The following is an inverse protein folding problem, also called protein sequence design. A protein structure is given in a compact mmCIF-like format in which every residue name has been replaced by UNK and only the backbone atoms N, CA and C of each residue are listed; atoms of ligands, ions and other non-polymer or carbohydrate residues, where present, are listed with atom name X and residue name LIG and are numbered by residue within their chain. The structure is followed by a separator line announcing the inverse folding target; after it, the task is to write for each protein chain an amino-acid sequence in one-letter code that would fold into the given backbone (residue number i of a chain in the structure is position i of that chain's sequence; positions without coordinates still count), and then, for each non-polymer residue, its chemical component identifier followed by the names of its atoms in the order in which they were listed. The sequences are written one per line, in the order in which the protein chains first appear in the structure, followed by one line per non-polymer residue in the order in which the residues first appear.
data_IF_060478396182
#
_entry.id   IF_060478396182
#
_cell.length_a   1.000
_cell.length_b   1.000
_cell.length_c   1.000
_cell.angle_alpha   90.00
_cell.angle_beta   90.00
_cell.angle_gamma   90.00
#
_symmetry.space_group_name_H-M   'P 1'
#
loop_
_entity.id
_entity.type
_entity.pdbx_description
1 polymer ?
#
# COMPACT_ATOMS: atom_id res chain seq x y z
N UNK A 1 -23.80 -28.85 -13.14
CA UNK A 1 -22.73 -30.01 -13.13
C UNK A 1 -21.65 -29.02 -12.93
N UNK A 2 -21.29 -28.23 -11.50
CA UNK A 2 -19.80 -27.78 -11.58
C UNK A 2 -19.02 -28.71 -11.96
N UNK A 3 -18.04 -27.72 -12.56
CA UNK A 3 -16.52 -28.17 -13.14
C UNK A 3 -15.62 -28.58 -11.98
N UNK A 4 -15.84 -29.05 -11.39
CA UNK A 4 -14.83 -29.16 -10.37
C UNK A 4 -12.99 -28.63 -10.81
N UNK A 5 -13.02 -27.58 -10.62
CA UNK A 5 -11.72 -26.96 -11.28
C UNK A 5 -10.63 -27.70 -10.56
N UNK A 6 -9.48 -28.11 -10.78
CA UNK A 6 -8.19 -29.17 -10.51
C UNK A 6 -7.64 -28.10 -9.50
N UNK A 7 -7.38 -28.72 -8.51
CA UNK A 7 -6.66 -27.50 -7.72
C UNK A 7 -5.19 -27.29 -8.09
N UNK A 8 -4.58 -25.80 -8.34
CA UNK A 8 -3.28 -26.04 -8.77
C UNK A 8 -2.26 -25.47 -7.47
N UNK A 9 -1.46 -26.24 -7.53
CA UNK A 9 -0.21 -26.52 -6.86
C UNK A 9 0.64 -25.51 -7.70
N UNK A 10 1.73 -25.15 -6.35
CA UNK A 10 2.94 -24.08 -6.62
C UNK A 10 3.56 -23.37 -5.94
N UNK A 11 4.35 -22.29 -6.37
CA UNK A 11 5.21 -21.32 -5.44
C UNK A 11 4.30 -20.41 -6.05
N UNK A 12 4.38 -18.89 -5.56
CA UNK A 12 4.61 -17.35 -6.09
C UNK A 12 5.84 -16.80 -4.91
N UNK A 13 6.77 -16.23 -5.86
CA UNK A 13 7.86 -15.50 -5.22
C UNK A 13 6.86 -13.92 -5.44
N UNK A 14 7.15 -13.27 -3.95
CA UNK A 14 7.48 -11.54 -3.91
C UNK A 14 8.56 -11.19 -3.88
N UNK A 15 9.30 -10.31 -4.77
CA UNK A 15 10.14 -9.49 -5.08
C UNK A 15 9.93 -8.10 -4.12
N UNK A 16 10.41 -7.91 -2.73
CA UNK A 16 10.47 -6.63 -2.39
C UNK A 16 11.93 -6.56 -1.99
N UNK A 17 12.42 -5.24 -2.47
CA UNK A 17 13.44 -4.85 -1.88
C UNK A 17 13.48 -3.43 -1.12
N UNK A 18 12.69 -3.04 -0.94
CA UNK A 18 12.37 -2.01 0.46
C UNK A 18 12.04 -2.38 2.17
N UNK A 19 13.12 -2.14 2.77
CA UNK A 19 13.08 -2.35 4.01
C UNK A 19 12.71 -1.56 5.21
N UNK A 20 11.27 -1.17 4.91
CA UNK A 20 10.02 -0.91 5.58
C UNK A 20 8.75 -1.23 5.24
N UNK A 21 7.42 -1.52 6.60
CA UNK A 21 6.52 -1.97 6.33
C UNK A 21 5.61 -0.95 5.92
N UNK A 22 5.11 -0.58 4.76
CA UNK A 22 3.97 0.77 3.86
C UNK A 22 2.85 0.09 3.73
N UNK A 23 2.22 1.01 3.79
CA UNK A 23 0.86 0.66 3.22
C UNK A 23 0.62 -0.53 2.23
N UNK A 24 1.72 -0.26 0.87
CA UNK A 24 1.40 -1.10 0.00
C UNK A 24 2.22 -2.66 0.21
N UNK A 25 2.40 -2.93 1.16
CA UNK A 25 2.72 -4.34 1.80
C UNK A 25 2.06 -4.61 2.60
N UNK A 26 1.51 -4.04 3.24
CA UNK A 26 -0.39 -4.33 3.97
C UNK A 26 -1.19 -4.89 3.13
N UNK A 27 -1.44 -3.92 2.27
CA UNK A 27 -2.37 -4.52 0.85
C UNK A 27 -1.86 -5.59 0.03
N UNK A 28 -0.70 -5.53 -0.22
CA UNK A 28 0.00 -7.05 -1.26
C UNK A 28 -0.46 -8.23 -0.39
N UNK A 29 0.05 -8.21 1.10
CA UNK A 29 -0.03 -9.32 2.08
C UNK A 29 -1.44 -9.38 1.96
N UNK A 30 -2.50 -8.68 1.77
CA UNK A 30 -4.11 -9.28 2.31
C UNK A 30 -4.43 -9.46 0.48
N UNK A 31 -4.18 -9.20 -0.27
CA UNK A 31 -4.37 -9.77 -1.44
C UNK A 31 -3.71 -11.14 -1.84
N UNK A 32 -2.74 -10.91 -1.50
CA UNK A 32 -1.59 -12.75 -1.20
C UNK A 32 -2.55 -13.92 -0.28
N UNK A 33 -3.47 -13.10 1.00
CA UNK A 33 -4.28 -13.90 1.43
C UNK A 33 -5.64 -14.04 1.04
N UNK A 34 -6.29 -13.34 0.19
CA UNK A 34 -7.43 -13.75 -0.07
C UNK A 34 -7.12 -14.79 -1.61
N UNK A 35 -5.88 -14.19 -2.28
CA UNK A 35 -5.67 -15.46 -3.51
C UNK A 35 -5.53 -16.86 -2.57
N UNK A 36 -4.64 -16.68 -1.76
CA UNK A 36 -4.33 -18.29 -1.05
C UNK A 36 -5.83 -18.94 -0.74
N UNK A 37 -6.83 -18.28 0.01
CA UNK A 37 -7.98 -18.93 0.26
C UNK A 37 -8.61 -19.51 -0.85
N UNK A 38 -8.57 -18.35 -1.93
CA UNK A 38 -8.93 -19.18 -3.32
C UNK A 38 -8.30 -20.64 -4.01
N UNK A 39 -7.21 -20.35 -3.75
CA UNK A 39 -6.06 -21.63 -4.55
C UNK A 39 -5.16 -22.24 -3.02
N UNK A 40 -5.43 -22.94 -2.05
CA UNK A 40 -4.77 -23.22 -1.10
C UNK A 40 -3.45 -24.22 -1.45
N UNK A 41 -3.41 -24.82 -2.48
CA UNK A 41 -2.35 -25.42 -2.75
C UNK A 41 -1.29 -24.40 -3.26
N UNK A 42 -1.34 -23.16 -3.20
CA UNK A 42 -0.01 -22.03 -3.55
C UNK A 42 0.39 -21.53 -2.71
N UNK A 43 2.03 -21.62 -2.39
CA UNK A 43 2.59 -20.77 -1.43
C UNK A 43 3.06 -19.70 -1.63
N UNK A 44 3.11 -18.54 -0.62
CA UNK A 44 3.57 -17.62 -0.56
C UNK A 44 4.74 -17.52 -0.37
N UNK A 45 5.90 -17.17 -1.34
CA UNK A 45 7.52 -16.80 -0.77
C UNK A 45 7.76 -15.55 -0.97
N UNK A 46 9.01 -14.76 0.10
CA UNK A 46 8.74 -13.16 0.30
C UNK A 46 10.54 -13.30 -0.15
N UNK A 47 10.87 -12.93 -1.44
CA UNK A 47 12.41 -12.81 -1.23
C UNK A 47 12.31 -11.21 -0.70
N UNK A 48 12.98 -10.50 0.42
CA UNK A 48 13.25 -9.41 1.15
C UNK A 48 14.55 -8.98 2.14
N UNK A 49 14.65 -8.27 2.06
CA UNK A 49 15.56 -7.38 3.21
C UNK A 49 15.09 -7.33 4.26
N UNK A 50 13.81 -7.29 5.08
CA UNK A 50 13.44 -7.09 5.96
C UNK A 50 12.07 -8.20 6.68
N UNK A 51 12.49 -9.70 6.88
CA UNK A 51 11.65 -10.18 7.14
C UNK A 51 10.19 -9.92 7.75
N UNK A 52 10.37 -8.99 9.06
CA UNK A 52 9.39 -8.44 9.94
C UNK A 52 8.27 -7.74 9.20
N UNK A 53 8.17 -7.27 7.94
CA UNK A 53 7.57 -6.86 6.72
C UNK A 53 6.39 -8.04 6.53
N UNK A 54 6.64 -8.95 6.69
CA UNK A 54 6.21 -10.16 5.86
C UNK A 54 5.41 -11.25 6.59
N UNK A 55 4.83 -11.04 8.03
CA UNK A 55 4.74 -12.07 9.17
C UNK A 55 4.01 -12.94 8.77
N UNK A 56 2.87 -13.37 7.54
CA UNK A 56 2.31 -14.47 7.36
C UNK A 56 3.20 -15.22 6.29
N UNK A 57 4.05 -14.43 5.61
CA UNK A 57 4.67 -15.25 4.09
C UNK A 57 6.34 -15.80 4.58
N UNK A 58 6.55 -16.97 3.67
CA UNK A 58 7.46 -17.49 3.89
C UNK A 58 9.02 -16.76 3.58
N UNK A 59 9.62 -16.45 3.66
CA UNK A 59 10.64 -15.11 4.03
C UNK A 59 12.00 -15.98 3.44
N UNK A 60 13.09 -15.32 2.27
CA UNK A 60 14.30 -15.25 1.87
C UNK A 60 15.03 -14.14 1.95
N UNK A 61 16.39 -14.32 2.28
CA UNK A 61 17.15 -12.79 2.37
C UNK A 61 17.73 -12.50 0.91
N UNK A 62 17.17 -10.98 0.89
CA UNK A 62 17.70 -10.62 -0.30
C UNK A 62 19.16 -9.97 0.31
N UNK A 63 20.12 -10.53 0.23
CA UNK A 63 21.21 -10.25 0.63
C UNK A 63 21.50 -8.65 -0.49
N UNK A 64 22.38 -7.74 -0.31
CA UNK A 64 22.66 -6.79 -0.70
C UNK A 64 24.67 -6.36 -1.11
N UNK A 65 25.42 -6.76 -1.90
CA UNK A 65 26.49 -6.25 -1.46
C UNK A 65 26.60 -4.43 -1.18
N UNK A 66 27.39 -4.18 0.09
CA UNK A 66 27.88 -2.85 0.38
C UNK A 66 27.57 -1.72 -0.48
N UNK A 67 28.66 -2.23 -1.85
CA UNK A 67 28.69 -1.01 -3.30
C UNK A 67 27.55 -1.20 -3.94
N UNK A 68 27.06 -1.93 -3.68
CA UNK A 68 25.26 -1.65 -4.61
C UNK A 68 23.94 -0.70 -3.60
N UNK A 69 24.03 -0.96 -2.31
CA UNK A 69 23.41 -0.24 -1.29
C UNK A 69 23.15 1.31 -1.99
N UNK A 70 22.17 1.53 -2.22
CA UNK A 70 21.77 2.89 -2.39
C UNK A 70 22.11 3.56 -3.88
N UNK A 71 22.33 2.81 -4.68
CA UNK A 71 22.49 2.69 -6.12
C UNK A 71 21.16 2.67 -7.00
N UNK A 72 20.55 3.74 -6.98
CA UNK A 72 19.14 4.15 -7.80
C UNK A 72 19.07 4.35 -9.09
N UNK A 73 20.11 4.77 -10.01
CA UNK A 73 20.64 5.19 -11.24
C UNK A 73 22.14 4.73 -11.64
N UNK A 74 21.84 4.67 -13.33
CA UNK A 74 23.48 4.88 -13.70
C UNK A 74 23.87 2.88 -13.52
N UNK A 75 25.40 2.88 -13.81
CA UNK A 75 25.08 1.06 -13.77
C UNK A 75 25.10 0.88 -12.90
N UNK A 76 25.71 1.25 -11.32
CA UNK A 76 25.75 0.89 -10.09
C UNK A 76 23.85 0.36 -9.77
N UNK A 77 22.96 0.73 -10.72
CA UNK A 77 21.43 0.54 -10.46
C UNK A 77 21.67 -1.09 -11.47
N UNK A 78 21.96 -0.68 -12.12
CA UNK A 78 22.13 -2.19 -13.11
C UNK A 78 22.39 -3.05 -12.95
N UNK A 79 24.12 -2.98 -12.08
CA UNK A 79 24.34 -3.93 -11.34
C UNK A 79 23.98 -4.77 -10.14
N UNK A 80 23.18 -3.58 -9.63
CA UNK A 80 22.02 -3.96 -8.63
C UNK A 80 20.60 -4.63 -8.88
N UNK A 81 20.41 -4.21 -9.69
CA UNK A 81 19.01 -5.49 -10.70
C UNK A 81 19.76 -6.61 -10.86
N UNK A 82 20.88 -6.65 -11.50
CA UNK A 82 21.59 -7.95 -11.96
C UNK A 82 21.60 -8.95 -10.69
N UNK A 83 22.37 -8.35 -9.82
CA UNK A 83 22.55 -8.91 -8.40
C UNK A 83 21.23 -9.84 -7.91
N UNK A 84 20.28 -9.10 -8.04
CA UNK A 84 18.79 -9.46 -7.20
C UNK A 84 18.14 -10.41 -8.34
N UNK A 85 18.27 -10.21 -9.81
CA UNK A 85 18.36 -11.12 -10.79
C UNK A 85 18.57 -12.57 -10.09
N UNK A 86 20.06 -12.56 -9.98
CA UNK A 86 20.68 -14.10 -9.36
C UNK A 86 20.19 -14.71 -8.67
N UNK A 87 19.63 -13.84 -8.01
CA UNK A 87 19.30 -14.30 -6.54
C UNK A 87 18.05 -15.05 -6.40
N UNK A 88 16.62 -13.88 -7.57
CA UNK A 88 15.21 -14.91 -7.85
C UNK A 88 15.93 -16.02 -8.45
N UNK A 89 16.54 -15.96 -9.54
CA UNK A 89 17.09 -17.12 -10.38
C UNK A 89 17.81 -18.79 -9.24
N UNK A 90 18.52 -18.24 -8.55
CA UNK A 90 18.90 -19.22 -7.21
C UNK A 90 17.46 -19.41 -6.40
N UNK A 91 16.64 -18.63 -6.30
CA UNK A 91 15.44 -18.96 -5.39
C UNK A 91 14.82 -19.94 -5.93
N UNK A 92 14.51 -19.86 -7.33
CA UNK A 92 13.52 -20.40 -7.85
C UNK A 92 13.81 -21.68 -8.22
N UNK A 93 15.33 -22.02 -8.65
CA UNK A 93 15.81 -23.54 -8.71
C UNK A 93 15.89 -24.06 -7.19
N UNK A 94 15.67 -23.42 -6.53
CA UNK A 94 15.96 -24.29 -4.55
C UNK A 94 14.42 -24.84 -4.66
N UNK A 95 13.78 -23.82 -4.87
CA UNK A 95 12.06 -23.94 -4.93
C UNK A 95 11.64 -24.96 -5.60
N UNK A 96 11.87 -24.82 -7.33
CA UNK A 96 11.54 -25.60 -7.50
C UNK A 96 9.61 -25.26 -7.67
N UNK A 97 8.91 -25.38 -9.02
CA UNK A 97 7.40 -25.07 -9.38
C UNK A 97 6.98 -23.70 -8.68
N UNK A 98 7.94 -23.06 -9.18
CA UNK A 98 7.47 -21.28 -9.34
C UNK A 98 6.76 -21.11 -10.51
N UNK A 99 5.62 -20.57 -10.32
CA UNK A 99 4.19 -20.29 -10.82
C UNK A 99 4.10 -18.79 -11.56
N UNK A 100 4.74 -17.86 -10.67
CA UNK A 100 4.54 -16.57 -11.32
C UNK A 100 5.80 -15.63 -9.95
N UNK A 101 6.30 -14.36 -10.41
CA UNK A 101 7.27 -13.82 -9.80
C UNK A 101 5.81 -12.19 -9.35
N UNK A 102 5.89 -11.83 -8.33
CA UNK A 102 4.78 -10.78 -7.78
C UNK A 102 6.44 -9.63 -7.64
N UNK A 103 6.21 -8.58 -8.95
CA UNK A 103 6.82 -7.33 -8.48
C UNK A 103 5.73 -6.25 -7.82
N UNK A 104 6.19 -6.43 -6.37
CA UNK A 104 5.04 -5.62 -5.36
C UNK A 104 5.64 -4.26 -5.19
N UNK A 105 6.56 -2.99 -6.01
CA UNK A 105 6.80 -2.33 -6.33
C UNK A 105 6.82 -1.04 -7.07
N UNK A 106 7.31 -0.46 -7.95
CA UNK A 106 7.29 0.49 -8.92
C UNK A 106 8.21 -0.76 -10.37
N UNK A 107 7.92 -0.39 -11.46
CA UNK A 107 8.66 -1.41 -12.47
C UNK A 107 10.10 -1.28 -12.11
N UNK A 108 10.57 0.50 -11.98
CA UNK A 108 12.01 0.83 -12.20
C UNK A 108 12.86 -0.14 -10.94
N UNK A 109 11.98 -0.17 -9.86
CA UNK A 109 12.72 -1.26 -8.76
C UNK A 109 12.58 -2.46 -8.79
N UNK A 110 11.54 -2.67 -9.48
CA UNK A 110 11.24 -4.78 -9.77
C UNK A 110 12.00 -5.31 -11.38
N UNK A 111 12.89 -4.35 -11.96
CA UNK A 111 13.37 -4.83 -12.94
C UNK A 111 14.13 -5.93 -13.29
N UNK A 112 14.85 -6.12 -11.95
CA UNK A 112 15.00 -7.54 -11.28
C UNK A 112 14.18 -8.87 -12.09
N UNK A 113 12.49 -8.63 -11.48
CA UNK A 113 11.41 -9.73 -11.55
C UNK A 113 11.93 -10.23 -13.31
N UNK A 114 11.77 -9.19 -14.13
CA UNK A 114 11.06 -9.35 -15.69
C UNK A 114 12.76 -9.99 -16.15
N UNK A 115 13.98 -9.72 -15.58
CA UNK A 115 15.59 -10.24 -16.18
C UNK A 115 15.35 -11.65 -15.65
N UNK A 116 14.49 -11.74 -14.62
CA UNK A 116 14.53 -13.25 -13.77
C UNK A 116 13.50 -14.00 -14.75
N UNK A 117 12.46 -13.35 -15.23
CA UNK A 117 10.96 -14.21 -15.42
C UNK A 117 11.53 -14.71 -17.21
N UNK A 118 12.41 -13.38 -17.68
CA UNK A 118 12.61 -13.98 -19.27
C UNK A 118 14.02 -15.48 -19.56
N UNK A 119 14.86 -15.47 -18.15
CA UNK A 119 15.78 -16.44 -18.26
C UNK A 119 14.75 -17.95 -18.04
N UNK A 120 13.81 -17.90 -16.71
CA UNK A 120 13.17 -18.60 -16.36
C UNK A 120 11.81 -19.25 -17.15
N UNK A 121 11.62 -18.78 -17.82
CA UNK A 121 9.98 -18.12 -18.77
C UNK A 121 9.04 -18.32 -17.92
N UNK A 122 8.45 -17.97 -16.37
CA UNK A 122 7.79 -17.45 -15.57
C UNK A 122 7.29 -16.55 -16.11
N UNK A 123 6.02 -16.20 -15.19
CA UNK A 123 5.52 -14.97 -15.44
C UNK A 123 5.53 -13.85 -14.32
N UNK A 124 5.41 -12.44 -14.70
CA UNK A 124 5.27 -11.30 -13.86
C UNK A 124 3.63 -10.77 -13.76
N UNK A 125 3.70 -10.65 -12.66
CA UNK A 125 2.51 -10.01 -12.39
C UNK A 125 3.06 -8.49 -11.39
N UNK A 126 2.98 -7.18 -11.79
CA UNK A 126 3.02 -6.29 -11.35
C UNK A 126 1.98 -5.40 -10.45
N UNK A 127 2.21 -4.85 -9.26
CA UNK A 127 1.22 -4.55 -8.66
C UNK A 127 1.81 -3.42 -8.11
N UNK A 128 1.22 -1.84 -8.34
CA UNK A 128 1.91 -0.61 -8.55
C UNK A 128 0.60 0.17 -7.35
N UNK A 129 1.54 0.57 -6.03
CA UNK A 129 0.55 1.02 -5.29
C UNK A 129 0.80 2.61 -5.17
N UNK A 130 1.60 3.59 -6.11
CA UNK A 130 2.07 4.55 -6.00
C UNK A 130 2.75 5.03 -7.29
N UNK A 131 2.63 6.46 -7.40
CA UNK A 131 3.42 6.73 -8.70
C UNK A 131 4.39 6.38 -9.31
N UNK A 132 4.83 6.09 -10.79
CA UNK A 132 6.20 5.79 -11.84
C UNK A 132 6.64 6.73 -12.22
N UNK A 133 7.85 6.15 -11.44
CA UNK A 133 9.18 7.43 -12.66
C UNK A 133 8.71 7.59 -14.55
N UNK A 134 8.53 8.19 -15.13
CA UNK A 134 8.37 7.64 -16.34
C UNK A 134 10.09 7.19 -16.95
N UNK A 135 10.73 6.25 -17.73
CA UNK A 135 11.78 5.37 -17.56
C UNK A 135 11.28 4.72 -18.65
N UNK A 136 12.26 4.35 -20.16
CA UNK A 136 11.66 3.70 -21.23
C UNK A 136 12.44 2.43 -20.81
N UNK A 137 13.02 2.07 -19.57
CA UNK A 137 13.37 0.17 -19.17
C UNK A 137 11.72 -0.04 -18.39
N UNK A 138 11.63 1.16 -17.40
CA UNK A 138 9.78 1.07 -16.66
C UNK A 138 8.84 0.14 -17.65
N UNK A 139 8.90 1.48 -19.08
CA UNK A 139 7.85 0.80 -20.27
C UNK A 139 7.72 -0.41 -20.85
N UNK A 140 9.13 -0.81 -20.95
CA UNK A 140 9.41 -2.05 -21.94
C UNK A 140 9.02 -2.96 -20.69
N UNK A 141 9.37 -2.71 -18.98
CA UNK A 141 9.54 -4.14 -18.79
C UNK A 141 7.83 -4.16 -18.31
N UNK A 142 6.88 -3.49 -17.72
CA UNK A 142 5.63 -3.17 -17.99
C UNK A 142 4.85 -4.21 -18.77
N UNK A 143 5.34 -3.80 -20.51
CA UNK A 143 4.42 -4.19 -21.80
C UNK A 143 4.93 -6.15 -21.34
N UNK A 144 6.23 -6.30 -20.91
CA UNK A 144 6.12 -7.84 -20.48
C UNK A 144 5.70 -8.46 -19.30
N UNK A 145 5.23 -7.40 -18.25
CA UNK A 145 4.10 -8.12 -17.48
C UNK A 145 2.96 -8.63 -18.10
N UNK A 146 2.67 -9.82 -17.30
CA UNK A 146 1.15 -10.79 -17.58
C UNK A 146 0.70 -10.25 -17.34
N UNK A 147 0.68 -9.38 -16.03
CA UNK A 147 -0.57 -8.40 -15.46
C UNK A 147 -0.11 -7.47 -14.69
N UNK A 148 -0.38 -6.15 -14.93
CA UNK A 148 -0.35 -4.92 -13.64
C UNK A 148 -1.67 -4.45 -13.38
N UNK A 149 -1.73 -4.69 -11.87
CA UNK A 149 -2.46 -4.05 -11.25
C UNK A 149 -2.37 -2.96 -10.71
N UNK A 150 -2.84 -1.96 -11.08
CA UNK A 150 -2.82 -0.79 -10.25
C UNK A 150 -3.59 0.13 -9.62
N UNK A 151 -3.47 1.10 -8.87
CA UNK A 151 -4.39 2.28 -8.14
C UNK A 151 -4.51 3.09 -8.99
N UNK A 152 -5.58 3.54 -9.40
CA UNK A 152 -6.25 4.62 -10.08
C UNK A 152 -5.48 5.98 -9.98
N UNK A 153 -4.80 6.22 -8.68
CA UNK A 153 -4.28 7.14 -8.57
C UNK A 153 -2.83 7.26 -9.56
N UNK A 154 -1.90 6.43 -9.78
CA UNK A 154 -0.85 6.16 -10.70
C UNK A 154 -1.76 6.03 -12.00
N UNK A 155 -2.36 6.54 -12.90
CA UNK A 155 -3.15 6.11 -13.92
C UNK A 155 -2.36 7.09 -14.92
N UNK A 156 -2.33 8.45 -14.23
CA UNK A 156 -1.63 9.34 -14.78
C UNK A 156 0.25 8.95 -15.22
N UNK A 157 0.63 8.68 -14.49
CA UNK A 157 2.25 8.04 -14.17
C UNK A 157 2.35 6.89 -15.36
N UNK A 158 1.61 6.46 -15.15
CA UNK A 158 1.19 4.96 -16.40
C UNK A 158 0.89 5.58 -17.87
N UNK A 159 -0.31 6.29 -18.09
CA UNK A 159 -0.29 7.04 -19.55
C UNK A 159 0.55 7.63 -19.89
N UNK A 160 1.67 8.42 -18.99
CA UNK A 160 2.99 8.97 -19.29
C UNK A 160 4.18 8.26 -19.85
N UNK A 161 3.99 6.90 -19.44
CA UNK A 161 4.91 5.50 -19.46
C UNK A 161 4.57 5.17 -20.94
N UNK A 162 3.38 5.08 -21.55
CA UNK A 162 2.49 4.24 -22.57
C UNK A 162 2.75 5.35 -23.29
N UNK A 163 2.82 6.68 -23.33
CA UNK A 163 2.93 7.75 -24.40
C UNK A 163 4.51 7.60 -24.58
N UNK A 164 5.96 7.24 -24.10
CA UNK A 164 6.95 6.72 -24.37
C UNK A 164 7.18 5.54 -25.65
N UNK A 165 6.34 4.75 -25.28
CA UNK A 165 6.56 3.47 -26.22
C UNK A 165 5.58 3.49 -27.16
N UNK A 166 4.75 5.12 -27.54
CA UNK A 166 4.06 5.76 -28.47
C UNK A 166 3.09 5.20 -28.56
N UNK A 167 2.21 4.52 -27.64
CA UNK A 167 1.04 4.24 -27.08
C UNK A 167 0.18 5.12 -26.13
N UNK A 168 -0.96 5.02 -26.65
CA UNK A 168 -1.69 5.85 -25.55
C UNK A 168 -3.64 4.87 -25.00
N UNK A 169 -3.29 3.54 -25.42
CA UNK A 169 -4.58 2.98 -24.90
C UNK A 169 -3.80 1.92 -23.99
N UNK A 170 -4.35 2.16 -22.55
CA UNK A 170 -4.28 0.89 -21.32
C UNK A 170 -4.11 -0.73 -21.94
N UNK A 171 -3.57 -1.32 -22.11
CA UNK A 171 -3.73 -2.78 -22.69
C UNK A 171 -4.33 -3.57 -21.51
N UNK A 172 -5.33 -4.44 -22.31
CA UNK A 172 -6.09 -5.36 -21.51
C UNK A 172 -5.59 -5.95 -20.31
N UNK A 173 -4.73 -6.36 -20.22
CA UNK A 173 -3.88 -7.06 -19.43
C UNK A 173 -3.73 -5.42 -17.81
N UNK A 174 -3.29 -4.55 -17.94
CA UNK A 174 -3.34 -3.30 -17.18
C UNK A 174 -4.79 -2.82 -16.28
N UNK A 175 -4.97 -3.12 -15.31
CA UNK A 175 -6.46 -3.10 -14.76
C UNK A 175 -5.95 -2.33 -13.35
N UNK A 176 -6.91 -1.52 -13.52
CA UNK A 176 -6.77 -0.49 -11.96
C UNK A 176 -7.36 -2.18 -10.99
N UNK A 177 -6.69 -1.70 -9.51
CA UNK A 177 -7.34 -2.10 -8.66
C UNK A 177 -7.93 -1.01 -7.06
N UNK A 178 -8.50 -1.67 -6.48
CA UNK A 178 -8.84 -0.62 -4.86
C UNK A 178 -7.81 -1.80 -3.94
N UNK A 179 -7.62 -0.90 -3.02
CA UNK A 179 -6.86 -1.92 -1.73
C UNK A 179 -8.35 -1.71 -0.90
N UNK A 180 -7.98 -3.30 0.01
CA UNK A 180 -9.38 -3.33 1.32
C UNK A 180 -8.57 -4.21 2.12
N UNK A 181 -9.71 -3.92 3.11
CA UNK A 181 -9.30 -4.68 4.75
C UNK A 181 -9.36 -5.90 4.54
N UNK A 182 -8.42 -6.86 5.57
CA UNK A 182 -9.30 -8.17 6.08
C UNK A 182 -10.24 -8.37 6.70
N UNK A 183 -11.38 -9.41 6.82
CA UNK A 183 -11.97 -9.20 7.62
C UNK A 183 -11.25 -9.67 9.12
N UNK A 184 -10.45 -10.40 8.83
CA UNK A 184 -9.65 -11.28 10.20
C UNK A 184 -8.94 -10.59 11.32
N UNK A 185 -8.43 -8.72 10.29
CA UNK A 185 -7.60 -7.79 10.74
C UNK A 185 -8.77 -6.71 11.02
N UNK A 186 -9.67 -6.48 10.49
CA UNK A 186 -10.87 -5.34 10.69
C UNK A 186 -10.39 -4.66 11.71
N UNK A 187 -10.05 -2.99 11.54
CA UNK A 187 -9.64 -2.50 12.71
C UNK A 187 -11.08 -2.12 13.90
N UNK A 188 -10.36 -2.31 14.84
CA UNK A 188 -10.70 -2.22 16.44
C UNK A 188 -12.48 -0.78 15.93
N UNK A 189 -13.47 -1.02 16.79
CA UNK A 189 -14.10 0.64 16.68
C UNK A 189 -13.89 0.65 17.54
N UNK A 190 -14.49 2.33 17.43
CA UNK A 190 -13.49 3.49 18.54
C UNK A 190 -14.67 3.51 19.64
N UNK A 191 -14.18 3.55 20.69
CA UNK A 191 -15.43 3.50 21.52
C UNK A 191 -15.61 5.36 21.77
N UNK A 192 -15.31 6.23 20.80
CA UNK A 192 -15.08 7.19 20.99
C UNK A 192 -14.14 7.92 22.12
N UNK A 193 -13.73 9.31 21.38
CA UNK A 193 -12.46 9.86 22.53
C UNK A 193 -11.95 11.06 22.22
N UNK A 194 -11.58 11.84 23.25
CA UNK A 194 -11.28 13.29 23.19
C UNK A 194 -9.68 13.26 22.27
N UNK A 195 -8.85 12.18 21.96
CA UNK A 195 -7.42 12.43 21.42
C UNK A 195 -7.84 12.06 19.95
N UNK A 196 -7.13 12.89 19.15
CA UNK A 196 -6.82 12.97 18.16
C UNK A 196 -5.41 12.61 17.24
N UNK A 197 -5.56 11.18 16.16
CA UNK A 197 -4.69 10.48 15.79
C UNK A 197 -4.03 10.55 14.43
N UNK A 198 -3.09 10.81 14.42
CA UNK A 198 -2.04 11.26 13.45
C UNK A 198 -1.21 9.82 13.05
N UNK A 199 -1.42 8.85 12.28
CA UNK A 199 -0.87 7.95 11.77
C UNK A 199 -0.35 7.92 10.09
N UNK A 200 1.05 7.26 10.26
CA UNK A 200 1.77 7.36 8.72
C UNK A 200 3.22 7.34 9.01
N UNK A 201 3.81 7.02 7.70
CA UNK A 201 5.25 7.22 8.03
C UNK A 201 5.97 8.35 7.67
N UNK A 202 7.01 8.85 8.48
CA UNK A 202 7.83 9.88 8.33
C UNK A 202 8.59 10.63 7.08
N UNK A 203 7.93 9.88 6.02
CA UNK A 203 8.15 10.73 4.85
C UNK A 203 7.85 12.37 4.80
N UNK A 204 8.53 13.07 4.63
CA UNK A 204 7.90 14.28 4.38
C UNK A 204 6.22 14.98 3.96
N UNK A 205 6.75 14.28 2.54
CA UNK A 205 4.63 14.29 2.33
C UNK A 205 4.01 13.58 2.92
N UNK A 206 3.73 13.31 3.85
CA UNK A 206 2.73 12.97 4.92
C UNK A 206 2.49 13.85 5.60
N UNK A 207 3.24 15.14 5.62
CA UNK A 207 2.99 16.51 5.84
C UNK A 207 2.62 16.69 7.81
N UNK A 208 3.87 15.83 8.26
CA UNK A 208 4.00 15.87 9.40
C UNK A 208 3.50 17.28 10.40
N UNK A 209 4.50 18.36 9.51
CA UNK A 209 4.65 19.34 9.88
C UNK A 209 3.29 20.26 9.73
N UNK A 210 2.98 20.12 8.98
CA UNK A 210 0.82 20.66 8.70
C UNK A 210 0.55 20.39 10.14
N UNK A 211 0.77 18.43 10.22
CA UNK A 211 -0.13 18.25 11.10
C UNK A 211 0.35 18.97 12.96
N UNK A 212 1.67 19.06 12.92
CA UNK A 212 2.00 19.69 14.49
C UNK A 212 1.46 21.17 14.07
N UNK A 213 1.95 21.77 13.44
CA UNK A 213 1.23 23.32 13.59
C UNK A 213 0.31 23.57 13.56
N UNK A 214 -0.94 23.05 12.89
CA UNK A 214 -2.26 23.02 13.07
C UNK A 214 -2.31 22.65 14.46
N UNK A 215 -2.38 21.44 15.04
CA UNK A 215 -2.08 21.31 16.56
C UNK A 215 -2.04 22.06 18.00
N UNK A 216 -0.85 22.78 17.61
CA UNK A 216 -0.05 23.93 17.96
C UNK A 216 -0.66 25.17 18.10
N UNK A 217 -1.59 25.56 16.74
CA UNK A 217 -2.75 26.72 16.78
C UNK A 217 -3.96 26.92 17.74
N UNK A 218 -4.33 25.09 18.15
CA UNK A 218 -5.67 25.21 18.72
C UNK A 218 -5.60 26.00 20.22
N UNK A 219 -6.31 27.11 20.25
CA UNK A 219 -6.67 27.76 21.69
C UNK A 219 -6.91 26.75 22.67
N UNK A 220 -7.15 27.46 23.62
CA UNK A 220 -7.28 26.83 25.34
C UNK A 220 -8.43 25.21 25.24
N UNK A 221 -7.94 24.04 25.68
CA UNK A 221 -8.26 23.14 26.12
C UNK A 221 -8.51 22.09 24.66
N UNK A 222 -7.11 22.21 24.24
CA UNK A 222 -6.35 21.51 23.06
C UNK A 222 -6.50 19.74 23.47
N UNK A 223 -6.92 19.11 22.83
CA UNK A 223 -7.51 17.46 22.63
C UNK A 223 -5.65 17.11 22.52
N UNK A 224 -5.56 16.13 23.29
CA UNK A 224 -3.78 15.33 22.92
C UNK A 224 -3.66 14.93 21.63
N UNK A 225 -2.66 14.99 21.11
CA UNK A 225 -2.17 14.25 19.68
C UNK A 225 -1.79 13.12 19.77
N UNK A 226 -2.52 12.18 19.27
CA UNK A 226 -1.25 10.94 19.11
C UNK A 226 -0.96 10.53 18.11
N UNK A 227 0.19 10.87 17.89
CA UNK A 227 1.38 10.46 16.84
C UNK A 227 2.13 9.46 16.46
N UNK A 228 1.66 8.56 16.25
CA UNK A 228 1.61 6.72 15.77
C UNK A 228 2.76 7.23 14.33
N UNK A 229 3.98 6.46 13.85
CA UNK A 229 4.63 6.51 13.12
C UNK A 229 5.83 5.60 12.68
N UNK A 230 6.13 5.58 11.43
CA UNK A 230 6.84 4.52 10.85
C UNK A 230 8.40 5.43 10.42
N UNK A 231 9.50 4.70 10.78
CA UNK A 231 10.63 5.90 10.20
C UNK A 231 11.21 4.85 9.00
N UNK A 232 11.12 5.38 8.22
CA UNK A 232 11.78 5.13 6.38
C UNK A 232 13.08 4.97 6.61
N UNK A 233 13.30 3.54 6.44
CA UNK A 233 14.69 2.99 6.10
C UNK A 233 15.38 2.85 4.86
N UNK A 234 16.72 3.33 4.63
CA UNK A 234 17.27 2.87 3.29
C UNK A 234 16.60 4.31 2.26
N UNK A 235 15.74 4.80 3.05
CA UNK A 235 15.61 6.21 1.53
C UNK A 235 16.10 6.76 1.24
N UNK A 236 16.03 8.02 0.32
CA UNK A 236 16.45 8.70 -0.32
C UNK A 236 15.54 9.98 -0.38
N UNK A 237 14.02 9.93 0.07
CA UNK A 237 12.69 10.49 0.21
C UNK A 237 13.32 11.36 1.74
N UNK A 238 12.58 12.49 1.34
CA UNK A 238 13.17 13.49 2.23
C UNK A 238 12.18 13.38 4.00
N UNK A 239 12.33 12.86 5.16
CA UNK A 239 11.83 12.33 6.15
C UNK A 239 11.46 13.69 7.52
N UNK A 240 10.66 14.03 7.80
CA UNK A 240 10.18 14.37 8.83
C UNK A 240 10.61 14.22 9.95
N UNK A 241 11.18 14.92 11.34
CA UNK A 241 11.36 14.60 12.28
C UNK A 241 10.57 14.61 13.49
N UNK A 242 10.72 13.54 14.59
CA UNK A 242 9.44 13.72 15.82
C UNK A 242 10.02 14.80 16.54
N UNK A 243 8.99 15.32 16.85
CA UNK A 243 9.08 16.16 18.01
C UNK A 243 8.41 16.52 19.12
N UNK A 244 9.20 15.53 20.38
CA UNK A 244 9.14 14.87 21.53
C UNK A 244 8.64 15.85 22.72
N UNK A 245 9.29 17.53 22.44
CA UNK A 245 9.21 17.85 23.40
C UNK A 245 7.89 19.11 23.24
N UNK A 246 7.07 18.76 22.33
CA UNK A 246 5.42 19.31 21.71
C UNK A 246 4.60 19.24 23.17
N UNK A 247 4.00 20.32 23.73
CA UNK A 247 3.06 19.63 24.93
C UNK A 247 1.84 19.00 24.19
N UNK A 248 1.28 18.15 24.62
CA UNK A 248 -0.14 17.48 24.30
C UNK A 248 -0.05 16.67 23.32
N UNK A 249 1.32 15.88 23.15
CA UNK A 249 1.32 15.43 21.94
C UNK A 249 2.23 13.82 21.98
N UNK A 250 1.74 12.83 22.23
CA UNK A 250 2.43 11.83 22.76
C UNK A 250 3.31 10.81 21.23
N UNK A 251 4.24 10.60 21.23
CA UNK A 251 5.14 9.81 20.19
C UNK A 251 4.84 8.45 19.93
N UNK A 252 4.50 7.76 19.27
CA UNK A 252 4.81 5.77 19.19
C UNK A 252 5.40 5.59 18.31
N UNK A 253 6.33 5.59 17.97
CA UNK A 253 7.57 4.83 17.12
C UNK A 253 6.82 3.33 16.83
N UNK A 254 6.22 3.04 15.58
CA UNK A 254 5.85 1.33 15.18
C UNK A 254 5.36 0.90 16.37
N UNK A 255 3.92 1.56 17.18
CA UNK A 255 3.82 0.37 17.76
C UNK A 255 3.03 -0.70 17.55
N UNK A 256 3.11 -2.02 18.40
CA UNK A 256 2.73 -2.75 18.11
C UNK A 256 0.69 -3.03 18.50
N UNK A 257 0.74 -2.14 19.32
CA UNK A 257 -0.88 -1.60 19.35
C UNK A 257 -1.84 -0.66 18.71
N UNK A 258 -0.89 0.13 17.40
CA UNK A 258 -1.98 0.70 16.96
C UNK A 258 -3.34 1.13 16.48
N UNK A 259 -4.25 -0.37 16.84
CA UNK A 259 -5.10 -0.40 16.71
C UNK A 259 -6.08 -0.42 18.42
N UNK A 260 -5.36 -0.50 19.32
CA UNK A 260 -5.91 -0.18 20.68
C UNK A 260 -5.51 1.68 20.47
N UNK A 261 -4.19 2.14 20.38
CA UNK A 261 -4.91 3.76 20.30
C UNK A 261 -5.37 4.03 19.37
N UNK A 262 -5.60 3.58 18.43
CA UNK A 262 -7.21 3.96 17.09
C UNK A 262 -8.34 4.18 17.79
N UNK A 263 -8.50 2.58 18.78
CA UNK A 263 -9.91 2.92 19.29
C UNK A 263 -10.13 3.61 20.63
N UNK A 264 -9.17 4.19 20.99
CA UNK A 264 -9.84 5.35 22.14
C UNK A 264 -9.22 6.67 21.14
N UNK A 265 -9.33 6.91 20.34
CA UNK A 265 -9.11 8.36 19.24
C UNK A 265 -10.72 8.68 19.09
N UNK A 266 -11.25 9.88 18.72
CA UNK A 266 -12.62 10.20 18.04
C UNK A 266 -12.04 10.74 16.90
N UNK A 267 -10.60 11.48 16.45
CA UNK A 267 -10.56 12.27 15.33
C UNK A 267 -9.03 11.42 14.36
N UNK A 268 -8.94 11.07 13.21
CA UNK A 268 -8.01 10.58 12.90
C UNK A 268 -7.55 11.92 11.26
N UNK A 269 -6.35 12.45 11.45
CA UNK A 269 -5.88 13.72 10.48
C UNK A 269 -5.03 12.83 9.33
N UNK A 270 -5.37 12.94 8.22
CA UNK A 270 -4.53 12.85 7.50
C UNK A 270 -3.93 14.23 6.67
N UNK A 271 -2.94 14.28 6.56
CA UNK A 271 -2.01 15.70 6.22
C UNK A 271 -1.23 15.58 5.25
N UNK A 272 -1.53 13.81 4.57
CA UNK A 272 -0.84 13.83 2.96
C UNK A 272 -1.27 14.22 2.10
N UNK A 273 0.29 14.43 1.32
CA UNK A 273 0.12 15.61 0.05
C UNK A 273 -0.29 14.66 -1.29
N UNK A 274 -1.46 14.54 -1.93
CA UNK A 274 -1.84 13.74 -3.21
C UNK A 274 -1.61 11.75 -2.46
N UNK A 275 -2.09 12.15 -1.37
CA UNK A 275 -2.21 10.33 -0.90
C UNK A 275 -3.47 9.16 -1.98
N UNK A 276 -1.96 8.64 -2.39
CA UNK A 276 -2.18 7.61 -3.66
C UNK A 276 -3.66 6.62 -3.22
N UNK A 277 -3.89 6.18 -2.14
CA UNK A 277 -4.86 5.48 -1.63
C UNK A 277 -5.01 5.37 -0.05
N UNK A 278 -4.19 5.69 0.87
CA UNK A 278 -4.16 6.02 2.39
C UNK A 278 -4.63 4.94 3.07
N UNK A 279 -4.25 3.41 3.15
CA UNK A 279 -4.75 2.36 3.95
C UNK A 279 -4.62 3.03 5.52
N UNK A 280 -4.29 4.24 6.12
CA UNK A 280 -4.46 4.39 7.82
C UNK A 280 -5.70 5.56 7.85
N UNK A 281 -6.25 5.80 6.62
CA UNK A 281 -7.37 6.72 6.26
C UNK A 281 -8.50 5.66 6.39
N UNK A 282 -8.34 4.39 5.38
CA UNK A 282 -9.40 3.45 5.79
C UNK A 282 -9.62 2.61 6.55
N UNK A 283 -8.30 2.78 7.05
CA UNK A 283 -8.00 2.13 8.93
C UNK A 283 -8.66 2.43 9.92
N UNK A 284 -9.06 4.17 10.18
CA UNK A 284 -9.65 4.97 10.48
C UNK A 284 -11.08 5.12 10.43
N UNK A 285 -11.57 4.97 9.24
CA UNK A 285 -13.13 5.26 8.57
C UNK A 285 -13.07 3.60 9.14
N UNK A 286 -13.05 2.51 8.80
CA UNK A 286 -13.31 1.57 9.24
C UNK A 286 -13.77 0.73 10.89
N UNK A 287 -12.84 1.63 11.83
CA UNK A 287 -12.98 1.60 13.06
C UNK A 287 -13.97 2.82 13.49
N UNK A 288 -14.20 3.64 13.33
CA UNK A 288 -15.29 4.79 12.86
C UNK A 288 -14.82 6.09 13.11
N UNK A 289 -13.65 6.75 13.23
CA UNK A 289 -12.76 7.70 13.63
C UNK A 289 -13.77 8.71 12.70
N UNK A 290 -13.79 10.23 13.31
CA UNK A 290 -14.19 11.34 12.14
C UNK A 290 -13.15 11.62 11.63
N UNK A 291 -13.06 11.05 10.02
CA UNK A 291 -11.77 11.39 9.57
C UNK A 291 -11.48 13.06 8.60
N UNK A 292 -10.24 13.46 8.95
CA UNK A 292 -9.88 14.86 8.72
C UNK A 292 -8.94 14.38 7.28
N UNK A 293 -9.36 15.08 6.13
CA UNK A 293 -8.39 14.99 5.24
C UNK A 293 -8.02 16.12 4.64
N UNK A 294 -7.24 16.55 3.48
CA UNK A 294 -7.11 17.54 2.82
C UNK A 294 -8.29 17.78 1.18
N UNK A 295 -8.40 18.67 1.14
CA UNK A 295 -9.58 18.76 -0.49
C UNK A 295 -8.82 18.98 -1.47
N UNK A 296 -7.62 17.90 -1.36
CA UNK A 296 -6.22 17.99 -2.81
C UNK A 296 -6.96 16.76 -3.91
N UNK A 297 -7.71 16.47 -4.40
CA UNK A 297 -8.27 16.16 -5.70
C UNK A 297 -7.61 14.68 -5.29
N UNK A 298 -7.11 13.91 -4.22
CA UNK A 298 -6.42 12.61 -4.52
C UNK A 298 -7.78 11.72 -3.99
N UNK A 299 -7.42 10.32 -3.98
CA UNK A 299 -8.58 9.26 -3.59
C UNK A 299 -9.34 9.45 -2.68
N UNK A 300 -9.05 10.16 -1.41
CA UNK A 300 -10.35 10.25 -0.81
C UNK A 300 -11.23 11.24 -0.42
N UNK A 301 -10.48 12.28 -0.82
CA UNK A 301 -11.55 13.76 -1.46
C UNK A 301 -11.91 13.62 -2.39
N UNK A 302 -12.02 12.58 -3.54
CA UNK A 302 -13.05 12.29 -4.27
C UNK A 302 -14.00 11.46 -4.09
N UNK A 303 -13.98 10.60 -3.56
CA UNK A 303 -14.97 9.82 -2.74
C UNK A 303 -15.42 9.79 -1.55
N UNK A 304 -15.08 10.92 -0.70
CA UNK A 304 -15.86 11.18 0.81
C UNK A 304 -16.64 12.39 -0.03
N UNK A 305 -17.26 12.47 1.05
CA UNK A 305 -18.44 14.18 0.86
C UNK A 305 -18.02 14.98 2.64
N UNK A 306 -17.68 16.22 1.88
CA UNK A 306 -17.51 16.89 3.58
C UNK A 306 -18.87 16.80 4.27
N UNK A 307 -18.70 17.20 5.43
CA UNK A 307 -19.71 17.42 6.32
C UNK A 307 -20.92 16.05 6.62
N UNK A 308 -20.47 14.94 5.78
CA UNK A 308 -21.30 13.64 5.65
C UNK A 308 -20.58 12.42 6.30
N UNK A 309 -19.77 12.22 5.69
CA UNK A 309 -18.46 11.34 5.89
C UNK A 309 -16.79 11.43 6.63
N UNK A 310 -17.05 12.55 5.97
CA UNK A 310 -15.26 13.18 6.44
C UNK A 310 -15.38 14.84 6.93
N UNK A 311 -14.51 15.01 7.35
CA UNK A 311 -14.46 16.79 7.32
C UNK A 311 -13.26 16.81 6.30
N UNK A 312 -13.27 17.91 5.45
CA UNK A 312 -12.13 18.50 4.88
C UNK A 312 -11.56 20.58 5.28
N UNK A 313 -10.55 19.95 4.90
CA UNK A 313 -9.31 21.60 5.27
C UNK A 313 -8.99 21.70 3.91
N UNK A 314 -7.99 22.77 3.78
CA UNK A 314 -7.55 23.40 2.87
C UNK A 314 -5.83 22.78 2.80
N UNK A 315 -5.81 22.02 1.48
CA UNK A 315 -4.43 21.19 1.77
C UNK A 315 -3.38 22.31 1.88
N UNK A 316 -2.10 22.25 2.57
CA UNK A 316 -1.23 22.90 3.07
C UNK A 316 -1.64 23.73 4.23
N UNK A 317 -2.57 24.39 4.27
CA UNK A 317 -2.80 25.02 5.69
C UNK A 317 -3.20 24.48 7.02
N UNK A 318 -2.30 24.86 7.41
CA UNK A 318 -2.13 24.46 8.95
C UNK A 318 -3.42 25.34 9.72
N UNK A 319 -3.40 26.45 9.53
CA UNK A 319 -4.44 27.60 9.84
C UNK A 319 -5.71 26.75 9.81
N UNK A 320 -6.31 26.32 8.74
CA UNK A 320 -7.22 25.82 8.49
C UNK A 320 -7.87 24.72 9.20
N UNK A 321 -6.81 23.69 8.69
CA UNK A 321 -6.74 22.32 9.62
C UNK A 321 -7.06 22.68 11.06
N UNK A 322 -6.24 23.98 11.79
CA UNK A 322 -6.63 24.26 13.28
C UNK A 322 -7.71 24.84 13.62
N UNK A 323 -8.27 25.75 12.57
CA UNK A 323 -10.21 25.46 12.87
C UNK A 323 -10.31 24.60 12.47
N UNK A 324 -11.05 23.38 11.52
CA UNK A 324 -11.52 22.49 11.83
C UNK A 324 -11.32 21.51 13.05
N UNK A 325 -10.50 21.03 13.69
CA UNK A 325 -10.09 20.71 14.64
C UNK A 325 -10.53 20.93 15.66
N UNK A 326 -10.45 22.60 16.13
CA UNK A 326 -10.81 23.07 17.11
C UNK A 326 -12.49 23.17 17.29
N UNK A 327 -13.18 23.36 15.97
CA UNK A 327 -14.82 23.22 15.61
C UNK A 327 -14.97 21.90 15.93
N UNK A 328 -14.10 20.75 15.30
CA UNK A 328 -14.58 19.26 16.44
C UNK A 328 -14.67 19.09 16.90
N UNK A 329 -13.72 19.53 18.21
CA UNK A 329 -13.31 19.34 19.40
C UNK A 329 -14.22 19.75 19.86
N UNK A 330 -15.45 21.22 19.98
CA UNK A 330 -16.69 21.32 20.85
C UNK A 330 -17.97 20.87 20.38
N UNK A 331 -17.88 19.74 19.36
CA UNK A 331 -19.00 19.07 18.58
C UNK A 331 -18.82 17.91 18.83
N UNK A 332 -18.97 16.92 20.22
CA UNK A 332 -18.63 15.34 19.91
C UNK A 332 -19.65 14.73 18.78
N UNK A 333 -20.71 15.12 19.40
CA UNK A 333 -22.17 14.65 18.30
C UNK A 333 -21.59 14.87 16.76
N UNK A 334 -21.06 15.46 16.92
CA UNK A 334 -20.88 15.90 15.14
C UNK A 334 -19.84 14.48 14.34
N UNK A 335 -18.86 14.28 15.07
CA UNK A 335 -17.59 13.50 15.33
C UNK A 335 -18.31 12.40 15.63
N UNK A 336 -19.21 11.57 16.33
CA UNK A 336 -19.72 10.46 16.30
C UNK A 336 -20.08 10.43 15.10
N UNK A 337 -21.17 11.50 14.54
CA UNK A 337 -21.79 10.79 13.45
C UNK A 337 -20.85 10.64 11.87
N UNK A 338 -20.11 11.70 11.85
CA UNK A 338 -19.29 11.62 10.42
C UNK A 338 -18.60 10.10 11.08
N UNK A 339 -17.91 9.79 11.77
CA UNK A 339 -17.28 8.27 11.98
C UNK A 339 -17.72 7.07 11.84
N UNK A 340 -19.23 7.22 12.43
CA UNK A 340 -20.25 6.53 12.26
C UNK A 340 -20.63 6.31 10.57
N UNK A 341 -21.08 7.29 9.95
CA UNK A 341 -21.09 7.57 8.47
C UNK A 341 -19.88 6.60 7.42
N UNK A 342 -18.73 7.33 8.03
CA UNK A 342 -17.45 6.84 7.61
C UNK A 342 -17.24 5.35 7.69
N UNK A 343 -17.62 4.68 8.64
CA UNK A 343 -17.39 3.22 9.06
C UNK A 343 -18.50 2.88 8.30
N UNK A 344 -19.59 2.80 7.95
CA UNK A 344 -20.48 2.33 7.18
C UNK A 344 -20.63 2.12 5.60
N UNK A 345 -19.34 3.45 5.09
CA UNK A 345 -18.86 3.16 3.85
C UNK A 345 -17.89 2.29 3.85
N UNK A 346 -16.80 2.70 5.15
CA UNK A 346 -15.51 1.47 5.28
C UNK A 346 -16.03 -0.06 4.40
N UNK A 347 -17.19 -0.47 5.63
CA UNK A 347 -18.18 -2.34 5.45
C UNK A 347 -18.92 -2.37 4.18
N UNK A 348 -18.98 -0.99 3.52
CA UNK A 348 -19.66 -1.03 2.27
C UNK A 348 -19.15 -1.66 1.02
N UNK A 349 -17.65 -1.18 1.31
CA UNK A 349 -16.92 -1.06 0.08
C UNK A 349 -15.57 -1.29 0.11
N UNK A 350 -15.37 -1.55 1.05
CA UNK A 350 -13.59 -1.92 1.30
C UNK A 350 -13.42 -3.28 1.67
N UNK A 351 -14.14 -4.53 2.02
CA UNK A 351 -13.88 -5.64 2.25
C UNK A 351 -12.85 -5.83 1.04
N UNK A 352 -12.07 -6.73 1.59
CA UNK A 352 -10.60 -7.25 0.58
C UNK A 352 -11.33 -8.52 -0.18
N UNK A 353 -12.34 -9.48 0.23
CA UNK A 353 -12.80 -10.63 -0.39
C UNK A 353 -13.42 -9.77 -1.40
N UNK A 354 -14.40 -8.99 -1.27
CA UNK A 354 -15.23 -8.08 -2.30
C UNK A 354 -14.28 -7.25 -3.38
N UNK A 355 -13.17 -6.17 -2.91
CA UNK A 355 -12.86 -5.40 -3.48
C UNK A 355 -11.75 -5.90 -4.37
N UNK A 356 -10.87 -7.17 -3.71
CA UNK A 356 -9.88 -7.62 -4.54
C UNK A 356 -10.58 -9.20 -5.90
N UNK A 357 -11.70 -9.46 -5.73
CA UNK A 357 -12.32 -10.05 -6.30
C UNK A 357 -12.21 -10.09 -7.73
N UNK A 358 -12.67 -9.01 -8.90
CA UNK A 358 -11.83 -9.04 -10.09
C UNK A 358 -10.28 -9.04 -10.57
N UNK A 359 -9.83 -8.72 -9.59
CA UNK A 359 -8.30 -8.53 -9.75
C UNK A 359 -8.13 -10.03 -9.40
N UNK A 360 -8.73 -10.88 -8.51
CA UNK A 360 -8.45 -12.10 -8.51
C UNK A 360 -8.77 -13.67 -9.02
N UNK A 361 -9.80 -13.34 -9.71
CA UNK A 361 -10.38 -13.81 -10.95
C UNK A 361 -9.25 -14.14 -12.04
N UNK A 362 -9.30 -12.88 -12.50
CA UNK A 362 -7.77 -12.67 -13.68
C UNK A 362 -6.30 -13.20 -13.28
N UNK A 363 -6.18 -13.01 -11.64
CA UNK A 363 -4.86 -13.72 -11.68
C UNK A 363 -4.70 -14.81 -11.54
N UNK A 364 -6.33 -15.39 -10.70
CA UNK A 364 -6.35 -17.19 -10.45
C UNK A 364 -6.49 -18.00 -12.13
N UNK A 365 -7.39 -16.86 -13.31
CA UNK A 365 -7.18 -17.17 -14.73
C UNK A 365 -6.09 -17.63 -15.11
N UNK A 366 -5.13 -16.48 -15.12
CA UNK A 366 -4.02 -16.84 -15.84
C UNK A 366 -2.94 -17.81 -15.14
N UNK A 367 -3.10 -18.50 -13.67
CA UNK A 367 -2.62 -19.12 -12.83
C UNK A 367 -2.99 -20.52 -13.26
N UNK A 368 -4.35 -20.51 -13.56
CA UNK A 368 -5.02 -22.16 -14.11
C UNK A 368 -4.50 -22.80 -15.43
N UNK A 369 -4.55 -21.16 -16.37
CA UNK A 369 -4.37 -21.39 -18.04
C UNK A 369 -2.67 -22.68 -18.22
N UNK A 370 -1.93 -22.40 -17.00
CA UNK A 370 -0.84 -23.00 -17.38
C UNK A 370 -1.16 -24.68 -16.86
N UNK A 371 -1.56 -25.00 -15.34
CA UNK A 371 -2.43 -26.54 -15.15
C UNK A 371 -2.83 -26.98 -16.17
N UNK A 372 -3.57 -26.41 -17.01
CA UNK A 372 -3.97 -27.28 -18.20
C UNK A 372 -3.32 -27.20 -19.08
N UNK A 373 -2.63 -27.00 -19.68
CA UNK A 373 -1.71 -26.84 -21.01
C UNK A 373 -0.46 -27.55 -20.66
N UNK A 374 0.13 -27.83 -19.12
CA UNK A 374 0.99 -28.78 -18.39
C UNK A 374 0.19 -30.32 -18.68
N UNK A 375 -1.06 -30.04 -18.67
CA UNK A 375 -1.79 -31.67 -18.69
C UNK A 375 -2.41 -32.17 -20.09
N UNK A 376 -2.40 -31.12 -20.60
CA UNK A 376 -2.52 -31.77 -22.37
C UNK A 376 -1.68 -32.22 -22.89
N UNK A 377 -0.10 -31.63 -22.64
CA UNK A 377 0.81 -32.28 -23.47
C UNK A 377 1.58 -33.28 -22.28
N UNK A 378 1.31 -33.64 -21.36
CA UNK A 378 1.59 -34.63 -20.56
C UNK A 378 1.56 -36.73 -21.28
#
# INVERSE_FOLDING_TARGET
MSMQTEPVFGKIIVVDPIPFRGGSKVATEVLLDELAKRMPGLTCHVLTQDPDSWPRCQHHPLWLPHILKGRESGIGYLLKQGWQTLLILWLVLRLGEVKCLVAASGPGVDLCCYWAARWLLCRVVQLIHGPVGCSGLSARALQRANFVFYLESTRSSLAALLARLGETEFPSHWQPFTNGLSEIDWPKATLGGPHILWAASLLRWKGLETMLAAHQMIPDARPALMVCYLQPKGTLQPCSQPQPQLPDTHWYANPANLDEIRSRCGIFVSTSHQEPFGLSILEAMAAGLCVVIPADGAWWDRHLTDDVNCRKYQPNDPGDLAQVLASLNTMPDVVKRLGHHARLHAMAHYNAADTYQSTLDQWEGMLRWDALSLAVDG
#
